data_IF_678078657455
#
_entry.id   IF_678078657455
#
_cell.length_a   1.000
_cell.length_b   1.000
_cell.length_c   1.000
_cell.angle_alpha   90.00
_cell.angle_beta   90.00
_cell.angle_gamma   90.00
#
_symmetry.space_group_name_H-M   'P 1'
#
loop_
_entity.id
_entity.type
_entity.pdbx_description
1 polymer ?
#
# COMPACT_ATOMS: atom_id res chain seq x y z
N UNK A 1 -0.57 18.03 -0.55
CA UNK A 1 -0.47 17.50 -1.89
C UNK A 1 0.30 16.34 -1.76
N UNK A 2 -0.51 14.84 -2.30
CA UNK A 2 0.88 13.77 -2.30
C UNK A 2 2.14 13.93 -3.29
N UNK A 3 3.44 13.25 -2.66
CA UNK A 3 4.24 13.15 -3.55
C UNK A 3 4.50 12.03 -4.41
N UNK A 4 5.01 12.43 -5.92
CA UNK A 4 4.36 11.57 -7.00
C UNK A 4 5.87 10.61 -6.55
N UNK A 5 5.73 9.58 -6.89
CA UNK A 5 6.98 8.72 -6.28
C UNK A 5 7.51 7.95 -7.79
N UNK A 6 6.41 7.20 -8.59
CA UNK A 6 6.51 6.78 -9.79
C UNK A 6 5.36 7.26 -10.73
N UNK A 7 5.24 7.13 -11.74
CA UNK A 7 4.01 7.32 -12.78
C UNK A 7 2.89 5.84 -12.31
N UNK A 8 1.30 7.04 -11.75
CA UNK A 8 0.47 6.91 -10.98
C UNK A 8 0.94 5.79 -9.58
N UNK A 9 1.87 6.67 -9.10
CA UNK A 9 2.02 5.90 -7.70
C UNK A 9 2.17 6.83 -6.76
N UNK A 10 1.62 7.79 -5.82
CA UNK A 10 1.66 8.54 -4.95
C UNK A 10 2.05 8.02 -3.41
N UNK A 11 2.63 8.83 -2.74
CA UNK A 11 3.19 8.96 -1.10
C UNK A 11 2.24 9.83 -0.66
N UNK A 12 1.61 9.64 0.21
CA UNK A 12 1.06 11.13 1.09
C UNK A 12 0.47 10.54 2.78
N UNK A 13 0.32 11.56 3.19
CA UNK A 13 -0.45 11.54 4.81
C UNK A 13 -2.20 11.71 4.96
N UNK A 14 -2.39 11.70 5.90
CA UNK A 14 -3.74 11.27 6.56
C UNK A 14 -4.72 12.26 6.02
N UNK A 15 -3.85 13.78 5.49
CA UNK A 15 -4.75 15.06 5.09
C UNK A 15 -4.82 14.78 3.35
N UNK A 16 -3.78 14.34 3.02
CA UNK A 16 -4.22 14.09 1.42
C UNK A 16 -5.15 13.18 1.04
N UNK A 17 -5.21 12.00 1.85
CA UNK A 17 -6.23 11.04 1.54
C UNK A 17 -7.54 11.85 2.35
N UNK A 18 -8.06 12.49 2.88
CA UNK A 18 -8.87 12.59 3.58
C UNK A 18 -9.21 14.04 2.28
N UNK A 19 -8.83 14.67 1.66
CA UNK A 19 -8.74 15.58 0.46
C UNK A 19 -9.54 14.70 -0.33
N UNK A 20 -8.67 13.76 -0.90
CA UNK A 20 -9.06 12.93 -1.95
C UNK A 20 -10.57 12.07 -1.89
N UNK A 21 -10.78 11.75 -0.56
CA UNK A 21 -12.09 11.55 -0.22
C UNK A 21 -13.50 12.23 -0.47
N UNK A 22 -12.96 13.42 0.62
CA UNK A 22 -13.91 14.30 0.28
C UNK A 22 -14.22 14.95 -1.20
N UNK A 23 -13.18 15.74 -1.77
CA UNK A 23 -13.50 16.40 -2.84
C UNK A 23 -13.50 15.60 -3.98
N UNK A 24 -13.03 14.08 -3.81
CA UNK A 24 -12.64 12.98 -4.99
C UNK A 24 -11.31 13.57 -5.55
N UNK A 25 -11.10 12.73 -6.71
CA UNK A 25 -9.97 13.51 -7.50
C UNK A 25 -10.26 12.59 -9.04
N UNK A 26 -9.64 13.50 -9.83
CA UNK A 26 -9.68 12.71 -11.46
C UNK A 26 -8.58 12.26 -11.55
N UNK A 27 -7.49 12.04 -10.86
CA UNK A 27 -6.25 11.22 -10.69
C UNK A 27 -6.08 10.39 -10.11
N UNK A 28 -6.54 10.14 -8.64
CA UNK A 28 -6.45 8.93 -7.95
C UNK A 28 -7.98 8.33 -7.79
N UNK A 29 -7.28 7.21 -8.08
CA UNK A 29 -8.61 6.23 -7.74
C UNK A 29 -8.09 5.16 -7.13
N UNK A 30 -7.32 4.50 -6.26
CA UNK A 30 -7.42 3.58 -5.31
C UNK A 30 -6.53 4.63 -4.13
N UNK A 31 -6.83 4.15 -3.32
CA UNK A 31 -6.13 4.71 -1.98
C UNK A 31 -5.70 2.90 -0.59
N UNK A 32 -4.52 3.05 -0.29
CA UNK A 32 -4.25 2.11 0.42
C UNK A 32 -3.81 3.19 1.81
N UNK A 33 -4.56 2.50 2.88
CA UNK A 33 -4.35 3.06 3.80
C UNK A 33 -3.57 2.49 5.20
N UNK A 34 -2.77 2.80 5.05
CA UNK A 34 -1.77 1.92 6.53
C UNK A 34 -2.15 2.83 7.87
N UNK A 35 -3.18 2.73 8.10
CA UNK A 35 -3.29 3.12 9.88
C UNK A 35 -4.30 2.35 10.60
N UNK A 36 -4.18 1.89 11.50
CA UNK A 36 -5.11 1.45 12.48
C UNK A 36 -6.39 1.94 12.41
N UNK A 37 -7.59 0.56 12.28
CA UNK A 37 -9.33 1.29 12.63
C UNK A 37 -9.27 1.73 13.73
N UNK A 38 -8.64 1.97 14.85
CA UNK A 38 -8.79 2.68 15.97
C UNK A 38 -8.70 4.69 15.79
N UNK A 39 -7.21 4.84 15.16
CA UNK A 39 -7.03 5.76 14.82
C UNK A 39 -8.33 6.59 13.36
N UNK A 40 -8.33 5.46 12.63
CA UNK A 40 -9.30 5.99 11.64
C UNK A 40 -11.02 6.33 12.19
N UNK A 41 -11.02 5.92 12.98
CA UNK A 41 -12.30 5.90 13.79
C UNK A 41 -12.33 7.54 14.71
N UNK A 42 -11.10 7.60 14.93
CA UNK A 42 -11.13 9.53 15.94
C UNK A 42 -10.68 10.49 14.71
N UNK A 43 -10.11 10.14 13.69
CA UNK A 43 -9.96 11.19 12.93
C UNK A 43 -11.02 11.53 11.69
N UNK A 44 -11.49 10.62 11.10
CA UNK A 44 -12.97 10.42 10.75
C UNK A 44 -14.29 10.46 11.22
N UNK A 45 -14.42 10.30 12.30
CA UNK A 45 -15.81 10.68 13.01
C UNK A 45 -16.11 12.02 13.69
N UNK A 46 -15.98 12.91 12.65
CA UNK A 46 -17.68 13.75 12.54
C UNK A 46 -18.43 13.54 12.06
N UNK A 47 -19.05 12.21 11.82
CA UNK A 47 -19.39 11.63 11.98
C UNK A 47 -20.14 10.40 12.76
N UNK A 48 -21.82 10.57 12.71
CA UNK A 48 -22.21 9.46 13.62
C UNK A 48 -22.48 7.87 13.12
N UNK A 49 -22.71 7.04 14.07
CA UNK A 49 -23.65 5.42 13.92
C UNK A 49 -22.38 4.93 13.88
N UNK A 50 -22.37 3.45 14.47
CA UNK A 50 -23.32 2.53 15.59
C UNK A 50 -23.04 1.11 15.34
N UNK A 51 -22.44 0.60 15.99
CA UNK A 51 -23.05 -1.15 15.99
C UNK A 51 -22.08 -2.16 16.03
N UNK A 52 -21.96 -2.19 17.32
CA UNK A 52 -20.76 -4.09 17.69
C UNK A 52 -21.83 -4.70 17.53
N UNK A 53 -21.37 -6.06 17.01
CA UNK A 53 -21.55 -7.38 17.30
C UNK A 53 -20.63 -8.52 17.29
N UNK A 54 -20.81 -9.10 17.85
CA UNK A 54 -19.90 -10.26 18.26
C UNK A 54 -20.24 -11.99 18.40
N UNK A 55 -19.19 -12.83 18.06
CA UNK A 55 -19.63 -14.23 18.13
C UNK A 55 -19.20 -15.02 16.36
N UNK A 56 -18.62 -16.04 15.98
CA UNK A 56 -17.31 -16.85 17.29
C UNK A 56 -17.60 -18.58 16.58
N UNK A 57 -16.71 -18.58 16.90
CA UNK A 57 -15.98 -20.56 16.42
C UNK A 57 -15.64 -20.29 15.18
N UNK A 58 -14.67 -21.43 14.75
CA UNK A 58 -13.43 -21.89 14.44
C UNK A 58 -13.40 -22.74 13.22
N UNK A 59 -12.07 -22.44 12.30
CA UNK A 59 -11.45 -23.34 11.29
C UNK A 59 -9.87 -22.82 10.95
N UNK A 60 -9.20 -23.81 11.31
CA UNK A 60 -7.82 -23.63 10.99
C UNK A 60 -7.36 -23.47 9.28
N UNK A 61 -7.56 -22.15 8.83
CA UNK A 61 -6.96 -21.64 7.24
C UNK A 61 -6.16 -20.07 7.57
N UNK A 62 -5.38 -20.58 7.14
CA UNK A 62 -4.06 -19.03 6.98
C UNK A 62 -4.66 -18.04 7.23
N UNK A 63 -4.82 -16.76 8.45
CA UNK A 63 -5.87 -16.20 8.76
C UNK A 63 -5.44 -14.32 8.04
N UNK A 64 -5.19 -14.09 6.60
CA UNK A 64 -4.73 -13.12 6.07
C UNK A 64 -6.16 -12.31 6.22
N UNK A 65 -7.46 -13.63 6.20
CA UNK A 65 -8.85 -12.60 5.64
C UNK A 65 -9.14 -11.54 6.79
N UNK A 66 -9.01 -11.71 7.96
CA UNK A 66 -9.75 -11.01 9.04
C UNK A 66 -9.81 -9.37 9.42
N UNK A 67 -7.80 -9.17 8.59
CA UNK A 67 -7.48 -8.09 9.30
C UNK A 67 -7.40 -7.23 8.49
N UNK A 68 -7.31 -7.37 7.17
CA UNK A 68 -7.28 -6.61 5.85
C UNK A 68 -8.63 -5.87 5.49
N UNK A 69 -8.95 -4.62 5.80
CA UNK A 69 -10.55 -4.27 5.27
C UNK A 69 -10.42 -3.67 3.95
N UNK A 70 -10.98 -4.27 2.79
CA UNK A 70 -11.24 -3.76 1.84
C UNK A 70 -12.83 -3.06 1.77
N UNK A 71 -12.56 -1.87 1.10
CA UNK A 71 -14.02 -0.67 0.79
C UNK A 71 -13.86 -0.37 -0.64
N UNK A 72 -15.07 -1.08 -1.43
CA UNK A 72 -14.99 -0.35 -2.76
C UNK A 72 -16.17 1.19 -2.73
N UNK A 73 -15.93 2.33 -2.53
CA UNK A 73 -16.03 3.32 -2.26
C UNK A 73 -16.57 4.40 -3.36
N UNK A 74 -18.32 5.26 -3.84
CA UNK A 74 -18.28 6.05 -4.57
C UNK A 74 -18.00 7.44 -3.97
N UNK A 75 -17.15 7.95 -4.59
CA UNK A 75 -16.60 9.36 -4.02
C UNK A 75 -17.73 10.09 -4.64
N UNK A 76 -18.59 11.03 -4.77
CA UNK A 76 -19.33 11.76 -5.47
C UNK A 76 -20.04 10.84 -6.69
N UNK A 77 -20.73 11.66 -7.15
CA UNK A 77 -21.38 11.02 -8.75
C UNK A 77 -21.22 10.26 -9.17
N UNK A 78 -19.95 9.99 -9.46
CA UNK A 78 -19.42 9.27 -10.90
C UNK A 78 -18.14 8.60 -10.62
N UNK A 79 -17.75 9.30 -9.72
CA UNK A 79 -16.10 8.54 -9.03
C UNK A 79 -16.16 7.22 -8.48
N UNK A 80 -15.69 5.80 -9.20
CA UNK A 80 -15.03 4.85 -8.33
C UNK A 80 -14.03 4.68 -7.71
N UNK A 81 -13.40 4.82 -6.40
CA UNK A 81 -12.86 4.97 -5.39
C UNK A 81 -12.48 3.69 -4.87
N UNK A 82 -11.34 2.77 -5.01
CA UNK A 82 -11.29 1.51 -4.53
C UNK A 82 -10.32 2.01 -3.22
N UNK A 83 -10.66 0.88 -1.91
CA UNK A 83 -9.93 1.54 -0.93
C UNK A 83 -9.46 -0.07 -0.34
N UNK A 84 -7.94 0.25 0.04
CA UNK A 84 -7.58 -0.89 0.73
C UNK A 84 -7.34 -0.73 2.35
N UNK A 85 -7.81 -0.90 3.26
CA UNK A 85 -7.01 -0.36 5.03
C UNK A 85 -6.18 -1.56 5.22
N UNK A 86 -5.05 -1.31 5.97
CA UNK A 86 -3.71 -2.13 6.48
C UNK A 86 -3.88 -1.70 8.24
N UNK A 87 -4.56 -2.17 8.74
CA UNK A 87 -4.15 -1.82 10.56
C UNK A 87 -3.02 -2.34 10.84
N UNK A 88 -1.64 -1.34 10.55
CA UNK A 88 -0.58 -1.37 11.26
C UNK A 88 -0.11 -0.21 11.87
N UNK A 89 0.17 -0.40 13.59
CA UNK A 89 0.99 0.56 14.27
C UNK A 89 2.08 0.86 13.98
N UNK A 90 2.59 1.77 14.29
CA UNK A 90 3.61 2.37 13.46
C UNK A 90 4.93 1.80 14.11
N UNK A 91 5.03 0.57 14.86
CA UNK A 91 5.82 0.22 15.99
C UNK A 91 6.86 -0.68 15.23
N UNK A 92 8.15 -1.23 15.56
CA UNK A 92 9.28 -2.18 15.41
C UNK A 92 8.19 -3.38 15.72
N UNK A 93 7.41 -4.03 16.41
CA UNK A 93 6.69 -4.87 16.72
C UNK A 93 6.05 -5.67 15.97
N UNK A 94 5.65 -4.56 14.91
CA UNK A 94 4.50 -4.59 14.28
C UNK A 94 4.94 -5.74 12.85
N UNK A 95 4.20 -6.47 12.96
CA UNK A 95 4.00 -7.33 11.74
C UNK A 95 3.44 -6.65 10.09
N UNK A 96 4.32 -6.11 9.38
CA UNK A 96 4.29 -5.91 8.24
C UNK A 96 4.15 -7.26 7.22
N UNK A 97 4.93 -7.85 7.14
CA UNK A 97 5.41 -8.98 6.33
C UNK A 97 4.01 -9.60 5.92
N UNK A 98 3.06 -9.84 6.71
CA UNK A 98 1.81 -10.55 6.04
C UNK A 98 0.83 -9.80 5.63
N UNK A 99 1.07 -8.38 5.35
CA UNK A 99 0.54 -7.92 4.60
C UNK A 99 0.93 -7.11 3.12
N UNK A 100 2.31 -7.66 2.36
CA UNK A 100 2.92 -6.75 1.35
C UNK A 100 2.79 -7.47 0.22
N UNK A 101 1.96 -8.62 0.53
CA UNK A 101 2.24 -9.42 -0.91
C UNK A 101 0.66 -8.75 -1.54
N UNK A 102 -0.44 -8.59 -0.23
CA UNK A 102 -1.53 -8.17 -0.64
C UNK A 102 -1.57 -6.47 -0.72
N UNK A 103 -0.68 -5.69 -0.05
CA UNK A 103 -0.49 -4.11 -0.75
C UNK A 103 0.23 -4.30 -2.28
N UNK A 104 1.24 -5.30 -2.54
CA UNK A 104 2.27 -5.30 -3.93
C UNK A 104 1.28 -5.00 -4.87
N UNK A 105 -0.01 -6.25 -4.93
CA UNK A 105 -0.97 -6.50 -5.87
C UNK A 105 -2.07 -5.15 -5.76
N UNK A 106 -2.41 -4.50 -4.71
CA UNK A 106 -3.39 -3.37 -4.84
C UNK A 106 -2.41 -2.43 -5.69
N UNK A 107 -1.35 -2.07 -4.88
CA UNK A 107 -0.80 -0.26 -5.80
C UNK A 107 -0.37 -1.38 -7.50
N UNK A 108 -0.06 -2.80 -7.44
CA UNK A 108 -0.03 -3.08 -9.08
C UNK A 108 -1.78 -2.82 -10.29
N UNK A 109 -2.39 -3.56 -9.20
CA UNK A 109 -3.23 -3.53 -10.16
C UNK A 109 -4.06 -2.11 -9.71
N UNK A 110 -4.28 -1.16 -8.64
CA UNK A 110 -4.28 0.02 -9.19
C UNK A 110 -3.72 1.22 -10.24
N UNK A 111 -2.40 0.94 -10.20
CA UNK A 111 -2.11 1.86 -10.98
C UNK A 111 -2.26 1.05 -12.72
N UNK A 112 -2.57 0.14 -12.92
CA UNK A 112 -2.91 -0.60 -14.15
C UNK A 112 -4.51 0.41 -14.84
N UNK A 113 -5.11 0.39 -14.17
CA UNK A 113 -6.49 0.89 -14.31
C UNK A 113 -6.65 2.77 -13.72
N UNK A 114 -5.80 3.26 -13.10
CA UNK A 114 -5.59 4.39 -12.89
C UNK A 114 -4.79 4.97 -11.53
N UNK A 115 -4.16 5.51 -10.48
CA UNK A 115 -3.34 5.73 -9.75
C UNK A 115 -3.72 5.68 -8.21
N UNK A 116 -2.68 5.17 -7.61
CA UNK A 116 -2.89 4.86 -6.28
C UNK A 116 -2.06 5.48 -5.54
N UNK A 117 -3.07 6.17 -4.61
CA UNK A 117 -2.19 7.12 -3.41
C UNK A 117 -2.39 6.09 -1.99
N UNK A 118 -0.47 5.70 -1.38
CA UNK A 118 -0.88 4.69 -0.10
C UNK A 118 0.00 6.18 1.02
N UNK A 119 -1.13 5.59 1.55
CA UNK A 119 -0.76 6.90 3.04
C UNK A 119 -0.98 5.85 4.25
N UNK A 120 -0.14 6.50 5.76
CA UNK A 120 -0.58 6.50 6.88
C UNK A 120 -0.59 7.55 7.38
N UNK A 121 -0.44 8.09 8.64
CA UNK A 121 -0.63 9.05 9.32
C UNK A 121 0.15 10.45 8.51
N UNK A 122 1.23 10.09 8.99
CA UNK A 122 2.72 11.09 8.60
C UNK A 122 3.03 11.43 7.17
N UNK A 123 2.79 10.12 6.07
CA UNK A 123 3.61 9.50 5.25
C UNK A 123 4.99 9.45 5.28
N UNK A 124 5.58 9.05 6.58
CA UNK A 124 7.06 8.94 6.79
C UNK A 124 7.16 7.40 6.55
N UNK A 125 6.70 6.79 7.82
CA UNK A 125 6.56 5.37 8.26
C UNK A 125 6.31 4.22 7.69
N UNK A 126 5.03 4.18 7.97
CA UNK A 126 3.94 2.62 7.66
C UNK A 126 4.17 2.50 5.38
N UNK A 127 3.59 4.14 5.22
CA UNK A 127 3.28 3.78 3.97
C UNK A 127 4.59 3.76 2.90
N UNK A 128 5.86 4.54 3.79
CA UNK A 128 7.06 4.47 3.19
C UNK A 128 7.58 3.46 2.79
N UNK A 129 7.38 2.28 3.96
CA UNK A 129 8.16 0.95 4.53
C UNK A 129 7.05 -0.01 2.83
N UNK A 130 6.19 0.38 2.78
CA UNK A 130 5.63 -0.08 1.86
C UNK A 130 5.52 -0.13 0.31
N UNK A 131 5.68 1.21 0.26
CA UNK A 131 5.98 1.86 -1.10
C UNK A 131 7.50 0.96 -1.19
N UNK A 132 8.60 1.41 -0.62
CA UNK A 132 10.04 0.58 -0.50
C UNK A 132 9.98 -1.09 -1.20
N UNK A 133 8.94 -1.41 -0.49
CA UNK A 133 8.66 -3.18 -0.48
C UNK A 133 8.44 -3.18 -1.86
N UNK A 134 7.48 -2.46 -2.46
CA UNK A 134 6.52 -2.36 -3.46
C UNK A 134 8.17 -2.38 -4.79
N UNK A 135 9.00 -0.95 -4.44
CA UNK A 135 9.99 -0.64 -5.48
C UNK A 135 11.28 -1.93 -5.99
N UNK A 136 11.50 -2.43 -4.35
CA UNK A 136 12.38 -3.21 -4.58
C UNK A 136 11.80 -4.57 -4.96
N UNK A 137 10.64 -4.97 -5.15
CA UNK A 137 9.56 -6.10 -6.05
C UNK A 137 10.03 -5.84 -7.16
N UNK A 138 8.95 -4.84 -7.57
CA UNK A 138 8.93 -4.30 -8.79
C UNK A 138 10.14 -3.77 -9.72
N UNK A 139 11.14 -3.17 -9.15
CA UNK A 139 12.44 -2.66 -10.06
C UNK A 139 13.35 -3.47 -9.46
N UNK A 140 13.38 -4.70 -9.15
CA UNK A 140 14.58 -5.45 -8.15
C UNK A 140 16.15 -4.20 -7.75
N UNK A 141 15.32 -3.53 -6.85
CA UNK A 141 16.30 -2.55 -6.02
C UNK A 141 16.45 -3.49 -4.98
N UNK A 142 17.62 -3.07 -4.27
CA UNK A 142 17.94 -3.23 -3.17
C UNK A 142 17.29 -2.00 -2.11
N UNK A 143 17.11 -2.72 -0.95
CA UNK A 143 16.40 -1.93 0.12
C UNK A 143 17.20 -0.29 0.30
N UNK A 144 18.29 -0.37 0.10
CA UNK A 144 19.02 1.00 0.30
C UNK A 144 18.78 2.24 -0.95
N UNK A 145 18.95 1.17 -2.16
CA UNK A 145 18.29 1.66 -3.17
C UNK A 145 16.84 2.08 -3.81
N UNK A 146 16.00 1.05 -3.16
CA UNK A 146 14.58 1.80 -3.67
C UNK A 146 14.03 3.08 -2.03
N UNK A 147 15.03 2.72 -0.88
CA UNK A 147 14.34 3.72 0.05
C UNK A 147 15.19 5.03 -0.43
N UNK A 148 16.28 5.00 -0.62
CA UNK A 148 17.08 6.07 -1.37
C UNK A 148 16.66 6.54 -2.66
N UNK A 149 16.14 6.06 -3.56
CA UNK A 149 14.83 6.25 -4.41
C UNK A 149 13.60 7.42 -4.08
N UNK A 150 13.02 6.23 -3.08
CA UNK A 150 11.79 6.93 -2.27
C UNK A 150 11.91 8.39 -1.88
N UNK A 151 13.32 8.80 -1.68
CA UNK A 151 14.04 10.03 -0.95
C UNK A 151 14.15 10.68 -1.63
N UNK A 152 14.32 10.54 -2.72
CA UNK A 152 14.67 11.36 -4.45
C UNK A 152 12.72 12.18 -4.57
N UNK A 153 11.72 11.32 -4.05
CA UNK A 153 10.52 11.83 -4.17
C UNK A 153 10.25 12.80 -3.02
N UNK A 154 10.55 12.43 -1.57
CA UNK A 154 10.34 12.65 -0.33
C UNK A 154 11.06 12.81 0.41
N UNK A 155 11.80 13.31 0.70
CA UNK A 155 13.28 13.58 1.35
C UNK A 155 12.96 13.15 3.17
N UNK A 156 11.73 13.58 3.50
CA UNK A 156 11.80 12.60 4.89
C UNK A 156 11.14 11.77 5.29
N UNK A 157 10.92 10.83 4.19
CA UNK A 157 10.46 9.53 5.02
C UNK A 157 11.53 8.58 5.48
N UNK A 158 11.00 8.21 6.51
CA UNK A 158 12.10 7.20 7.48
C UNK A 158 11.00 6.37 7.96
N UNK A 159 11.21 4.96 7.30
CA UNK A 159 10.80 3.28 8.02
C UNK A 159 11.22 3.33 9.53
N UNK A 160 10.47 2.95 10.09
CA UNK A 160 11.29 2.82 11.62
C UNK A 160 12.04 1.08 11.23
N UNK A 161 12.74 1.09 12.03
CA UNK A 161 13.96 -0.18 12.06
C UNK A 161 13.22 -2.08 12.03
N UNK A 162 12.12 -1.78 12.18
CA UNK A 162 11.11 -3.18 12.58
C UNK A 162 11.12 -3.35 11.13
N UNK A 163 10.48 -2.50 10.37
CA UNK A 163 9.47 -2.51 9.12
C UNK A 163 11.03 -2.80 8.07
N UNK A 164 12.40 -1.62 8.20
CA UNK A 164 13.11 -2.43 7.71
C UNK A 164 13.82 -3.63 7.46
N UNK A 165 13.81 -4.08 8.51
CA UNK A 165 14.38 -5.89 8.45
C UNK A 165 12.80 -6.20 7.89
N UNK A 166 12.05 -6.43 8.49
CA UNK A 166 10.89 -6.96 7.45
C UNK A 166 10.97 -6.61 5.79
N UNK A 167 11.14 -5.65 5.49
CA UNK A 167 11.22 -5.59 4.01
C UNK A 167 12.03 -6.24 3.17
N UNK A 168 13.37 -5.81 3.74
CA UNK A 168 14.38 -6.98 3.47
C UNK A 168 13.90 -8.88 3.85
N UNK A 169 13.06 -8.77 4.80
CA UNK A 169 13.27 -10.57 5.02
C UNK A 169 12.01 -11.18 3.89
N UNK A 170 10.92 -9.88 3.57
CA UNK A 170 9.67 -10.67 2.64
C UNK A 170 10.33 -10.87 1.33
N UNK A 171 11.23 -9.67 0.86
CA UNK A 171 11.89 -9.78 -0.33
C UNK A 171 12.69 -11.30 -1.08
N UNK A 172 13.39 -11.36 0.40
CA UNK A 172 13.89 -12.78 0.07
C UNK A 172 13.12 -14.28 0.66
N UNK A 173 12.04 -14.51 1.19
CA UNK A 173 10.89 -15.22 1.00
C UNK A 173 10.48 -15.55 -0.34
N UNK A 174 10.27 -14.23 -0.89
CA UNK A 174 9.65 -14.46 -2.06
C UNK A 174 10.49 -14.79 -3.49
N UNK A 175 11.70 -14.66 -3.12
CA UNK A 175 12.93 -15.49 -4.10
C UNK A 175 12.77 -16.83 -3.75
N UNK A 176 12.52 -17.13 -2.34
CA UNK A 176 13.11 -18.54 -2.10
C UNK A 176 11.39 -19.65 -2.50
N UNK A 177 10.04 -18.80 -1.89
CA UNK A 177 9.20 -19.58 -2.62
C UNK A 177 8.54 -19.31 -4.07
N UNK A 178 8.29 -20.35 -4.61
CA UNK A 178 7.83 -20.13 -6.40
C UNK A 178 6.49 -19.86 -6.54
N UNK A 179 5.83 -19.02 -4.89
CA UNK A 179 4.24 -18.28 -5.47
C UNK A 179 4.53 -17.29 -6.48
N UNK A 180 5.73 -16.41 -7.12
CA UNK A 180 6.17 -15.75 -8.02
C UNK A 180 6.89 -15.62 -9.06
N UNK A 181 7.43 -16.73 -9.23
CA UNK A 181 8.51 -16.71 -10.59
C UNK A 181 7.95 -16.86 -11.59
N UNK A 182 6.26 -17.06 -11.52
CA UNK A 182 5.60 -17.19 -12.95
C UNK A 182 5.15 -16.03 -13.10
N UNK A 183 4.95 -14.94 -12.97
CA UNK A 183 3.91 -13.53 -12.80
C UNK A 183 4.68 -12.50 -13.27
N UNK A 184 5.97 -12.81 -14.07
CA UNK A 184 6.76 -11.62 -14.56
C UNK A 184 7.45 -12.14 -15.41
N UNK A 185 6.68 -13.10 -16.42
CA UNK A 185 7.53 -12.74 -17.64
C UNK A 185 6.48 -11.76 -18.58
N UNK A 186 7.20 -10.31 -18.45
CA UNK A 186 6.98 -9.61 -19.67
C UNK A 186 7.98 -10.41 -20.92
N UNK A 187 7.47 -10.62 -22.26
CA UNK A 187 8.03 -10.61 -23.79
C UNK A 187 8.78 -9.67 -23.19
N UNK A 188 10.13 -9.41 -23.27
CA UNK A 188 10.93 -8.74 -23.61
C UNK A 188 10.64 -8.02 -25.11
N UNK A 189 10.49 -6.72 -25.62
CA UNK A 189 10.14 -6.78 -27.00
C UNK A 189 11.18 -6.92 -27.81
N UNK A 190 10.88 -7.90 -28.63
CA UNK A 190 11.86 -8.08 -29.81
C UNK A 190 11.15 -6.91 -30.84
N UNK A 191 13.05 -5.87 -31.00
CA UNK A 191 12.92 -5.11 -31.95
C UNK A 191 13.97 -6.06 -32.85
N UNK A 192 13.45 -7.11 -33.45
CA UNK A 192 13.93 -6.37 -34.94
C UNK A 192 13.43 -5.72 -35.90
N UNK A 193 14.55 -4.49 -36.38
CA UNK A 193 13.95 -4.37 -38.00
C UNK A 193 15.51 -3.83 -37.73
N UNK A 194 16.21 -4.00 -38.68
CA UNK A 194 17.05 -3.98 -39.88
C UNK A 194 18.22 -2.65 -39.99
N UNK A 195 19.30 -3.32 -39.93
CA UNK A 195 19.92 -2.79 -41.51
C UNK A 195 20.86 -3.97 -41.83
#
# INVERSE_FOLDING_TARGET
MPYLVRENLFLGNIGDAAEVIRNGSKKITHILCAIPTKEIKKVYAGGSVGGSTSVGDGSKTCLLSDKISYSLERAGKDLKLERMGVPLRDMDDENLLDYLDACVDFIDKGRKKGSVLVHCFAGVSRSASIITAYLMRTEHLSQEDALGSLRQSCEFVCPNDGFLDQVIQGTLISKCTRKWASRLIVPAPYTSLFA
#
